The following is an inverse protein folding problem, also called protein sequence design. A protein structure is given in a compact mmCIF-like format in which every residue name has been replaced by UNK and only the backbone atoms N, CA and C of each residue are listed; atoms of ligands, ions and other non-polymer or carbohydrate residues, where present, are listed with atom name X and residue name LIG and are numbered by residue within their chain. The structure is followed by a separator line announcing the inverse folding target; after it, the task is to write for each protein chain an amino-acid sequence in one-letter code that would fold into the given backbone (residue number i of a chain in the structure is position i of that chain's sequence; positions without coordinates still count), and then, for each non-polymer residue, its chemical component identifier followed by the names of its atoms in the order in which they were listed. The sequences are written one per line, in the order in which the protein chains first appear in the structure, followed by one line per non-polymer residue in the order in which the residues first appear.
data_IF_718530944917
#
_entry.id   IF_718530944917
#
_cell.length_a   1.000
_cell.length_b   1.000
_cell.length_c   1.000
_cell.angle_alpha   90.00
_cell.angle_beta   90.00
_cell.angle_gamma   90.00
#
_symmetry.space_group_name_H-M   'P 1'
#
loop_
_entity.id
_entity.type
_entity.pdbx_description
1 polymer ?
#
# COMPACT_ATOMS: atom_id res chain seq x y z
N UNK A 1 -41.58 -6.40 -8.42
CA UNK A 1 -40.68 -6.36 -9.18
C UNK A 1 -39.73 -7.52 -9.28
N UNK A 2 -40.32 -8.40 -10.71
CA UNK A 2 -39.49 -9.69 -10.78
C UNK A 2 -37.35 -9.49 -11.14
N UNK A 3 -37.06 -10.02 -10.20
CA UNK A 3 -35.95 -10.13 -10.65
C UNK A 3 -35.32 -10.38 -11.81
N UNK A 4 -34.88 -9.57 -12.74
CA UNK A 4 -34.19 -9.77 -14.24
C UNK A 4 -32.91 -10.65 -13.68
N UNK A 5 -33.19 -11.63 -14.74
CA UNK A 5 -31.77 -12.51 -14.97
C UNK A 5 -30.11 -11.97 -15.10
N UNK A 6 -29.41 -12.22 -14.35
CA UNK A 6 -28.01 -11.77 -14.27
C UNK A 6 -27.19 -12.00 -15.37
N UNK A 7 -26.95 -11.46 -16.03
CA UNK A 7 -26.20 -11.33 -17.82
C UNK A 7 -24.89 -12.34 -17.41
N UNK A 8 -25.04 -13.36 -18.61
CA UNK A 8 -23.86 -14.59 -18.36
C UNK A 8 -22.65 -13.57 -18.26
N UNK A 9 -22.02 -14.10 -17.40
CA UNK A 9 -20.10 -14.10 -17.34
C UNK A 9 -19.58 -13.86 -18.80
N UNK A 10 -19.28 -12.55 -19.25
CA UNK A 10 -18.00 -12.44 -20.08
C UNK A 10 -16.77 -12.45 -19.56
N UNK A 11 -15.92 -13.84 -19.77
CA UNK A 11 -14.80 -13.58 -18.86
C UNK A 11 -13.59 -12.93 -20.15
N UNK A 12 -12.89 -11.66 -18.86
CA UNK A 12 -11.90 -11.12 -19.98
C UNK A 12 -11.15 -11.97 -20.44
N UNK A 13 -11.07 -11.74 -21.95
CA UNK A 13 -9.90 -12.65 -22.78
C UNK A 13 -8.94 -11.70 -23.26
N UNK A 14 -7.58 -11.74 -22.24
CA UNK A 14 -6.87 -10.95 -22.50
C UNK A 14 -5.98 -11.35 -23.82
N UNK A 15 -5.85 -10.94 -25.10
CA UNK A 15 -5.33 -11.27 -26.23
C UNK A 15 -3.99 -10.80 -26.30
N UNK A 16 -2.58 -11.42 -25.92
CA UNK A 16 -1.77 -10.98 -25.98
C UNK A 16 -1.34 -10.20 -27.72
N UNK A 17 -1.05 -9.00 -27.85
CA UNK A 17 -0.22 -9.06 -29.52
C UNK A 17 0.75 -7.68 -28.86
N UNK A 18 1.67 -8.24 -29.89
CA UNK A 18 2.98 -7.40 -30.21
C UNK A 18 3.53 -8.91 -30.65
N UNK A 19 5.43 -8.37 -30.57
CA UNK A 19 6.49 -8.99 -31.00
C UNK A 19 6.53 -10.05 -29.36
N UNK A 20 6.59 -11.40 -29.95
CA UNK A 20 6.38 -12.35 -28.33
C UNK A 20 7.89 -12.31 -28.11
N UNK A 21 7.92 -11.82 -27.19
CA UNK A 21 9.39 -12.29 -26.38
C UNK A 21 10.11 -13.65 -26.73
N UNK A 22 11.51 -13.80 -26.39
CA UNK A 22 11.72 -15.51 -26.61
C UNK A 22 11.34 -16.26 -25.77
N UNK A 23 10.73 -15.92 -24.34
CA UNK A 23 10.24 -16.58 -23.20
C UNK A 23 8.50 -16.91 -23.29
N UNK A 24 8.00 -16.16 -24.76
CA UNK A 24 6.58 -16.58 -24.57
C UNK A 24 5.41 -15.22 -24.44
N UNK A 25 6.35 -14.59 -24.14
CA UNK A 25 5.16 -13.08 -22.98
C UNK A 25 5.92 -12.20 -23.58
N UNK A 26 4.45 -11.43 -23.85
CA UNK A 26 3.73 -9.87 -24.43
C UNK A 26 3.61 -9.45 -23.06
N UNK A 27 4.86 -8.08 -23.51
CA UNK A 27 4.79 -7.04 -22.58
C UNK A 27 3.26 -5.98 -22.33
N UNK A 28 2.70 -6.35 -24.13
CA UNK A 28 1.09 -5.65 -24.21
C UNK A 28 0.04 -6.31 -23.65
N UNK A 29 -0.88 -5.94 -23.24
CA UNK A 29 -2.35 -6.73 -23.25
C UNK A 29 -3.10 -5.93 -23.84
N UNK A 30 -4.43 -6.55 -24.94
CA UNK A 30 -4.70 -5.80 -25.31
C UNK A 30 -6.61 -5.93 -24.15
N UNK A 31 -7.37 -5.12 -24.01
CA UNK A 31 -8.25 -5.42 -22.94
C UNK A 31 -9.71 -5.33 -24.20
N UNK A 32 -10.42 -6.57 -24.16
CA UNK A 32 -10.98 -6.55 -25.23
C UNK A 32 -12.37 -6.57 -24.92
N UNK A 33 -12.81 -5.70 -24.54
CA UNK A 33 -13.91 -4.37 -23.82
C UNK A 33 -14.21 -3.83 -24.53
N UNK A 34 -15.51 -3.55 -25.03
CA UNK A 34 -16.04 -2.76 -25.96
C UNK A 34 -16.41 -1.00 -25.15
N UNK A 35 -16.27 -1.32 -24.18
CA UNK A 35 -16.66 -0.31 -23.01
C UNK A 35 -15.15 0.52 -23.18
N UNK A 36 -14.01 -0.30 -22.83
CA UNK A 36 -12.55 0.78 -23.34
C UNK A 36 -11.98 0.70 -24.19
N UNK A 37 -12.59 0.36 -25.32
CA UNK A 37 -12.42 0.77 -26.38
C UNK A 37 -11.02 0.11 -26.94
N UNK A 38 -11.00 -1.16 -26.70
CA UNK A 38 -9.74 -2.06 -26.78
C UNK A 38 -8.67 -1.47 -26.26
N UNK A 39 -8.37 -1.13 -25.10
CA UNK A 39 -7.40 -0.56 -24.59
C UNK A 39 -6.19 -0.93 -24.18
N UNK A 40 -4.98 -0.55 -24.33
CA UNK A 40 -3.74 -1.42 -24.47
C UNK A 40 -3.43 -0.89 -22.96
N UNK A 41 -3.06 -2.48 -22.44
CA UNK A 41 -2.47 -2.07 -20.76
C UNK A 41 -1.36 -2.88 -20.94
N UNK A 42 -0.03 -2.22 -20.30
CA UNK A 42 1.32 -3.13 -20.36
C UNK A 42 1.28 -4.19 -19.42
N UNK A 43 1.74 -5.13 -19.09
CA UNK A 43 2.02 -6.39 -18.28
C UNK A 43 3.33 -6.09 -18.04
N UNK A 44 3.64 -6.42 -16.45
CA UNK A 44 4.81 -6.91 -15.56
C UNK A 44 5.64 -7.84 -16.23
N UNK A 45 6.53 -6.99 -16.98
CA UNK A 45 7.77 -8.67 -17.23
C UNK A 45 8.73 -8.22 -16.27
N UNK A 46 9.65 -9.20 -16.47
CA UNK A 46 11.21 -8.93 -15.73
C UNK A 46 11.78 -8.12 -15.84
N UNK A 47 11.85 -7.83 -17.06
CA UNK A 47 12.48 -7.06 -18.02
C UNK A 47 12.30 -5.41 -17.54
N UNK A 48 10.78 -5.21 -17.58
CA UNK A 48 10.19 -4.07 -17.68
C UNK A 48 10.21 -3.60 -16.06
N UNK A 49 10.05 -4.66 -15.46
CA UNK A 49 10.28 -4.27 -13.68
C UNK A 49 12.04 -4.06 -13.48
N UNK A 50 12.78 -4.72 -14.35
CA UNK A 50 14.59 -4.13 -13.64
C UNK A 50 14.38 -2.97 -14.41
N UNK A 51 13.97 -2.53 -15.12
CA UNK A 51 13.76 -0.91 -15.74
C UNK A 51 13.07 -0.20 -15.06
N UNK A 52 12.14 -0.35 -14.63
CA UNK A 52 11.72 0.23 -13.43
C UNK A 52 12.48 0.56 -12.06
N UNK A 53 12.41 -0.70 -11.51
CA UNK A 53 13.52 -0.58 -10.54
C UNK A 53 15.61 0.53 -11.02
N UNK A 54 15.82 0.28 -12.17
CA UNK A 54 16.78 1.16 -12.58
C UNK A 54 16.23 2.65 -12.43
N UNK A 55 15.16 3.04 -12.27
CA UNK A 55 14.99 4.53 -12.43
C UNK A 55 14.23 5.15 -11.10
N UNK A 56 14.37 4.06 -10.19
CA UNK A 56 13.89 4.82 -8.62
C UNK A 56 15.50 5.17 -8.07
N UNK A 57 15.08 6.19 -7.57
CA UNK A 57 16.14 7.00 -6.77
C UNK A 57 15.90 6.93 -5.22
N UNK A 58 16.61 5.23 -5.03
CA UNK A 58 16.44 5.19 -3.73
C UNK A 58 18.16 5.18 -3.10
N UNK A 59 17.41 6.11 -2.12
CA UNK A 59 18.59 6.47 -0.86
C UNK A 59 19.50 5.50 -0.20
N UNK A 60 20.82 5.86 0.10
CA UNK A 60 21.53 4.98 0.54
C UNK A 60 21.59 4.19 1.27
N UNK A 61 20.41 4.75 2.47
CA UNK A 61 20.34 4.51 3.76
C UNK A 61 18.97 3.43 3.73
N UNK A 62 18.18 3.33 2.50
CA UNK A 62 16.84 2.81 2.25
C UNK A 62 17.82 1.60 1.35
N UNK A 63 18.48 1.70 0.68
CA UNK A 63 18.79 0.44 0.05
C UNK A 63 19.76 -0.45 1.13
N UNK A 64 20.60 0.41 1.86
CA UNK A 64 21.11 -0.57 3.16
C UNK A 64 20.26 -1.32 3.60
N UNK A 65 19.03 -1.16 4.19
CA UNK A 65 18.07 -1.44 5.14
C UNK A 65 17.17 -2.51 3.99
N UNK A 66 17.24 -2.32 3.08
CA UNK A 66 16.45 -3.20 1.92
C UNK A 66 17.68 -4.57 1.71
N UNK A 67 19.09 -3.91 1.29
CA UNK A 67 19.63 -5.46 1.57
C UNK A 67 19.63 -6.01 2.77
N UNK A 68 19.90 -5.90 3.77
CA UNK A 68 19.79 -6.40 5.23
C UNK A 68 18.43 -7.20 4.99
N UNK A 69 17.35 -6.55 4.87
CA UNK A 69 15.87 -7.23 5.27
C UNK A 69 16.10 -8.59 4.05
N UNK A 70 16.75 -8.11 2.70
CA UNK A 70 15.92 -9.25 2.15
C UNK A 70 17.39 -10.57 2.45
N UNK A 71 18.17 -10.24 3.12
CA UNK A 71 18.47 -11.82 3.78
C UNK A 71 18.09 -12.23 4.94
N UNK A 72 16.76 -11.37 5.64
CA UNK A 72 15.99 -12.45 6.30
C UNK A 72 15.01 -12.97 5.96
N UNK A 73 14.30 -13.38 6.88
CA UNK A 73 12.95 -15.04 6.20
C UNK A 73 11.60 -13.19 6.57
N UNK A 74 11.15 -13.75 5.47
CA UNK A 74 9.51 -12.85 5.54
C UNK A 74 10.48 -11.82 4.76
N UNK A 75 10.99 -11.67 4.01
CA UNK A 75 12.05 -10.57 2.79
C UNK A 75 10.74 -9.77 2.08
N UNK A 76 9.82 -10.65 1.38
CA UNK A 76 9.10 -11.01 0.68
C UNK A 76 7.59 -9.68 0.84
N UNK A 77 7.87 -9.44 2.39
CA UNK A 77 6.85 -8.64 3.16
C UNK A 77 7.62 -7.33 3.39
N UNK A 78 8.69 -6.68 2.65
CA UNK A 78 8.88 -5.64 2.29
C UNK A 78 8.66 -4.92 0.92
N UNK A 79 7.92 -3.38 1.75
CA UNK A 79 7.40 -2.58 0.46
C UNK A 79 8.42 -1.93 -0.30
N UNK A 80 8.18 -2.52 -1.76
CA UNK A 80 9.29 -1.89 -2.65
C UNK A 80 9.95 -0.87 -3.03
N UNK A 81 10.88 -0.51 -3.56
CA UNK A 81 11.40 0.89 -3.62
C UNK A 81 10.73 1.41 -4.57
N UNK A 82 10.00 1.22 -5.66
CA UNK A 82 9.16 2.18 -6.38
C UNK A 82 7.86 2.56 -5.96
N UNK A 83 7.58 1.71 -4.57
CA UNK A 83 6.24 1.94 -4.01
C UNK A 83 6.53 2.96 -2.98
N UNK A 84 7.85 2.64 -2.48
CA UNK A 84 8.19 3.54 -1.19
C UNK A 84 8.51 5.27 -1.96
N UNK A 85 8.91 5.43 -2.91
CA UNK A 85 9.36 6.36 -3.13
C UNK A 85 7.97 6.80 -3.89
N UNK A 86 6.92 6.54 -4.10
CA UNK A 86 5.56 6.86 -4.25
C UNK A 86 4.97 7.35 -3.03
N UNK A 87 5.20 6.97 -1.75
CA UNK A 87 4.45 7.63 -0.09
C UNK A 87 5.30 8.52 0.11
N UNK A 88 7.11 8.32 -0.13
CA UNK A 88 7.21 9.86 0.22
C UNK A 88 6.81 11.05 -1.20
N UNK A 89 6.59 10.75 -2.08
CA UNK A 89 5.86 11.80 -3.19
C UNK A 89 4.45 12.12 -2.80
N UNK A 90 3.76 11.25 -2.22
CA UNK A 90 2.40 11.94 -1.84
C UNK A 90 2.73 12.68 -0.59
N UNK A 91 3.38 11.88 0.42
CA UNK A 91 3.76 13.18 2.11
C UNK A 91 4.38 14.36 1.28
N UNK A 92 4.94 14.60 0.24
CA UNK A 92 5.44 15.72 -0.30
C UNK A 92 4.49 16.59 -0.85
N UNK A 93 3.76 16.09 -1.50
CA UNK A 93 2.84 16.76 -2.35
C UNK A 93 1.43 17.19 -1.50
N UNK A 94 1.51 16.52 -0.67
CA UNK A 94 0.04 16.79 0.70
C UNK A 94 0.97 18.12 1.52
N UNK A 95 1.81 17.65 1.77
CA UNK A 95 2.78 18.62 2.68
C UNK A 95 2.64 18.57 4.39
N UNK A 96 1.87 17.05 3.93
CA UNK A 96 2.17 16.39 5.39
C UNK A 96 3.08 16.59 6.91
N UNK A 97 2.83 16.82 7.83
CA UNK A 97 3.12 16.93 9.25
C UNK A 97 3.41 15.56 9.91
N UNK A 98 1.84 14.92 10.14
CA UNK A 98 1.29 13.91 10.98
C UNK A 98 1.00 12.97 9.73
N UNK A 99 1.99 11.81 10.57
CA UNK A 99 1.78 10.70 9.19
C UNK A 99 1.38 9.24 10.74
N UNK A 100 0.86 8.47 10.48
CA UNK A 100 0.52 6.83 10.79
C UNK A 100 0.80 5.88 9.45
N UNK A 101 1.45 5.23 10.35
CA UNK A 101 2.03 3.90 9.90
C UNK A 101 1.31 2.57 10.25
N UNK A 102 0.55 1.79 10.16
CA UNK A 102 0.43 0.13 10.53
C UNK A 102 0.70 -0.90 9.84
N UNK A 103 1.50 -1.46 10.17
CA UNK A 103 2.61 -2.31 9.74
C UNK A 103 3.79 -1.80 9.18
N UNK A 104 5.10 -2.39 10.20
CA UNK A 104 6.69 -1.41 9.91
C UNK A 104 7.24 -2.45 9.82
N UNK A 105 7.23 -3.42 10.10
CA UNK A 105 8.76 -4.74 9.74
C UNK A 105 9.46 -4.27 9.94
N UNK A 106 10.47 -4.31 9.21
CA UNK A 106 12.20 -3.82 9.35
C UNK A 106 12.50 -2.12 8.82
N UNK A 107 11.14 -1.57 8.82
CA UNK A 107 11.23 -0.01 8.78
C UNK A 107 11.99 0.87 7.69
N UNK A 108 11.31 0.23 6.59
CA UNK A 108 11.96 0.90 5.26
C UNK A 108 10.71 1.64 4.48
N UNK A 109 9.44 0.98 4.39
CA UNK A 109 8.35 2.47 3.95
C UNK A 109 8.19 3.73 5.21
N UNK A 110 8.57 3.41 6.74
CA UNK A 110 8.43 4.46 7.82
C UNK A 110 9.44 5.29 7.58
N UNK A 111 10.76 4.96 7.60
CA UNK A 111 11.98 5.44 7.34
C UNK A 111 11.54 6.16 5.79
N UNK A 112 11.46 5.72 4.73
CA UNK A 112 11.24 6.52 3.33
C UNK A 112 9.88 7.82 3.46
N UNK A 113 8.72 8.05 4.27
CA UNK A 113 8.00 8.52 4.96
C UNK A 113 8.64 9.43 5.70
N UNK A 114 9.77 9.26 6.89
CA UNK A 114 10.16 10.01 7.85
C UNK A 114 11.25 10.82 7.26
N UNK A 115 11.85 10.24 6.16
CA UNK A 115 12.61 11.01 5.79
C UNK A 115 12.77 11.96 4.58
N UNK A 116 11.27 12.03 3.99
CA UNK A 116 9.85 12.64 3.36
C UNK A 116 9.39 13.79 3.89
N UNK A 117 9.19 13.45 5.50
CA UNK A 117 8.77 14.54 6.04
C UNK A 117 9.87 16.08 6.13
N UNK A 118 9.10 17.37 6.74
CA UNK A 118 10.28 18.30 7.18
C UNK A 118 10.46 18.05 8.34
N UNK A 119 11.34 18.57 8.73
CA UNK A 119 11.86 18.78 10.27
C UNK A 119 10.99 18.51 11.22
N UNK A 120 9.73 19.50 11.38
CA UNK A 120 8.95 19.11 12.61
C UNK A 120 7.69 18.06 12.28
N UNK A 121 8.12 17.70 10.80
CA UNK A 121 7.10 15.91 11.15
C UNK A 121 7.12 15.33 11.87
N UNK A 122 6.01 14.15 12.51
CA UNK A 122 6.37 13.15 12.71
C UNK A 122 5.61 11.69 12.33
N UNK A 123 6.06 10.30 11.99
CA UNK A 123 5.46 9.44 12.25
C UNK A 123 4.99 8.81 13.46
N UNK A 124 3.64 8.05 13.63
CA UNK A 124 3.36 7.18 14.31
C UNK A 124 3.61 5.99 13.81
N UNK A 125 4.53 4.65 14.17
CA UNK A 125 4.90 3.69 13.71
C UNK A 125 4.48 2.52 14.32
N UNK A 126 3.60 1.70 13.95
CA UNK A 126 2.74 0.86 15.14
C UNK A 126 3.16 -0.66 14.12
N UNK A 127 3.85 -1.56 15.24
CA UNK A 127 3.73 -2.70 14.80
C UNK A 127 3.77 -3.52 15.81
N UNK A 128 3.94 -5.00 15.81
CA UNK A 128 3.74 -6.21 17.00
C UNK A 128 5.07 -7.08 17.09
N UNK A 129 6.04 -6.50 16.25
CA UNK A 129 7.40 -8.30 15.79
C UNK A 129 8.22 -6.41 16.55
N UNK A 130 8.75 -6.85 17.69
CA UNK A 130 9.77 -6.20 18.66
C UNK A 130 11.10 -6.48 18.03
N UNK A 131 11.81 -7.29 17.45
CA UNK A 131 12.68 -7.59 16.62
C UNK A 131 12.70 -6.99 15.45
N UNK A 132 11.67 -7.08 14.78
CA UNK A 132 11.87 -6.17 13.59
C UNK A 132 11.91 -4.91 13.84
N UNK A 133 10.95 -3.83 14.94
CA UNK A 133 11.17 -2.79 15.47
C UNK A 133 12.63 -2.35 15.63
N UNK A 134 13.55 -3.23 16.07
CA UNK A 134 14.58 -3.19 16.76
C UNK A 134 15.63 -2.94 15.54
N UNK A 135 15.54 -3.23 14.23
CA UNK A 135 16.10 -2.95 13.13
C UNK A 135 15.70 -1.73 12.43
N UNK A 136 13.90 -1.44 12.83
CA UNK A 136 13.99 -0.37 12.40
C UNK A 136 14.61 0.71 12.65
N UNK A 137 14.05 0.97 13.99
CA UNK A 137 14.87 1.92 15.04
C UNK A 137 16.62 2.63 14.38
N UNK A 138 17.07 1.38 14.56
CA UNK A 138 18.59 1.12 14.15
C UNK A 138 18.92 2.13 12.71
N UNK A 139 17.91 2.08 12.19
CA UNK A 139 18.05 2.83 10.56
C UNK A 139 17.58 3.94 10.70
N UNK A 140 17.03 4.28 11.67
CA UNK A 140 16.13 5.63 12.13
C UNK A 140 17.46 6.96 11.98
N UNK A 141 17.82 5.93 13.36
CA UNK A 141 19.13 6.54 13.88
C UNK A 141 20.46 6.38 13.18
N UNK A 142 20.59 6.05 12.61
CA UNK A 142 21.70 6.17 11.23
C UNK A 142 21.27 6.89 10.19
N UNK A 143 19.77 7.33 9.99
CA UNK A 143 19.54 7.99 8.92
C UNK A 143 19.05 9.65 9.36
N UNK A 144 19.31 9.94 10.94
CA UNK A 144 19.32 11.16 11.93
C UNK A 144 17.78 11.28 11.86
N UNK A 145 16.54 10.64 11.56
CA UNK A 145 15.48 10.94 11.76
C UNK A 145 14.68 10.21 13.02
N UNK A 146 15.09 9.56 13.77
CA UNK A 146 14.76 8.73 14.78
C UNK A 146 13.57 9.86 15.71
N UNK A 147 14.44 11.21 15.64
CA UNK A 147 13.53 11.93 16.47
C UNK A 147 11.85 12.63 15.59
N UNK A 148 11.72 11.85 14.84
CA UNK A 148 10.52 11.94 13.71
C UNK A 148 9.90 10.80 13.66
N UNK A 149 10.43 9.72 14.54
CA UNK A 149 9.68 8.37 14.63
C UNK A 149 8.77 8.15 16.19
N UNK A 150 8.05 7.87 15.92
CA UNK A 150 7.22 7.35 17.31
C UNK A 150 6.60 6.12 17.36
N UNK A 151 7.55 5.08 17.43
CA UNK A 151 7.38 3.76 17.46
C UNK A 151 6.36 3.56 18.83
N UNK A 152 5.73 2.42 18.37
CA UNK A 152 4.58 2.28 18.94
C UNK A 152 4.52 0.46 18.63
N UNK A 153 5.08 -0.19 19.63
CA UNK A 153 5.09 -1.53 19.85
C UNK A 153 3.41 -2.31 20.39
N UNK A 154 3.12 -3.21 19.87
CA UNK A 154 1.69 -3.61 20.40
C UNK A 154 0.79 -3.56 19.09
N UNK A 155 -0.05 -3.95 19.56
CA UNK A 155 -1.33 -4.12 18.20
C UNK A 155 -2.19 -2.81 18.19
N UNK A 156 -1.90 -2.82 17.46
CA UNK A 156 -2.17 -1.38 16.29
C UNK A 156 -3.63 -0.74 16.48
N UNK A 157 -5.00 -1.80 16.73
CA UNK A 157 -5.91 -1.38 16.69
C UNK A 157 -5.87 -0.55 18.18
N UNK A 158 -5.10 -1.17 19.58
CA UNK A 158 -5.44 -0.59 20.40
C UNK A 158 -4.23 0.81 20.98
N UNK A 159 -3.73 0.86 19.88
CA UNK A 159 -3.00 1.79 19.89
C UNK A 159 -3.94 3.87 19.29
N UNK A 160 -4.36 2.69 17.97
CA UNK A 160 -5.40 3.65 17.18
C UNK A 160 -6.42 3.91 18.07
N UNK A 161 -6.76 3.38 19.10
CA UNK A 161 -7.78 3.64 19.86
C UNK A 161 -7.70 4.95 20.65
N UNK A 162 -6.32 4.72 21.58
CA UNK A 162 -5.79 5.20 22.33
C UNK A 162 -5.69 6.74 22.12
N UNK A 163 -5.22 7.02 20.58
CA UNK A 163 -4.81 8.11 19.98
C UNK A 163 -6.17 8.44 19.87
N UNK A 164 -7.68 7.84 19.89
CA UNK A 164 -8.21 8.69 19.29
C UNK A 164 -9.24 9.38 20.76
N UNK A 165 -8.83 8.12 21.82
CA UNK A 165 -9.16 9.44 23.10
C UNK A 165 -8.34 9.78 23.93
N UNK A 166 -7.64 9.76 23.22
CA UNK A 166 -6.73 11.30 23.43
C UNK A 166 -6.90 12.68 22.73
N UNK A 167 -7.61 12.30 21.80
CA UNK A 167 -8.13 13.71 21.17
C UNK A 167 -7.10 13.97 20.24
N UNK A 168 -6.38 12.78 19.52
CA UNK A 168 -5.78 13.10 18.71
C UNK A 168 -7.15 12.90 17.04
N UNK A 169 -7.84 12.98 17.15
CA UNK A 169 -8.91 12.95 16.65
C UNK A 169 -8.63 14.22 15.15
N UNK A 170 -8.63 13.78 13.71
CA UNK A 170 -8.76 14.59 12.91
C UNK A 170 -7.21 15.72 12.60
N UNK A 171 -6.06 15.04 13.49
CA UNK A 171 -4.62 15.71 13.34
C UNK A 171 -3.24 15.17 12.31
N UNK A 172 -3.89 13.80 11.97
CA UNK A 172 -2.95 13.55 11.09
C UNK A 172 -3.43 13.90 9.47
N UNK A 173 -2.43 13.55 8.71
CA UNK A 173 -2.39 14.41 7.26
C UNK A 173 -2.55 12.88 6.43
N UNK A 174 -1.62 11.73 6.60
CA UNK A 174 -1.40 10.76 6.02
C UNK A 174 -1.69 9.74 6.96
N UNK A 175 -1.80 8.68 6.32
CA UNK A 175 -1.69 7.44 6.78
C UNK A 175 -1.83 5.80 5.55
N UNK A 176 -0.44 5.07 6.53
CA UNK A 176 -0.09 3.88 5.79
C UNK A 176 -0.66 2.71 6.33
N UNK A 177 -1.57 1.74 5.49
CA UNK A 177 -1.73 0.36 6.26
C UNK A 177 -0.49 -0.71 4.88
N UNK A 178 -0.07 -1.23 6.08
CA UNK A 178 0.57 -2.65 5.64
C UNK A 178 0.67 -3.62 6.52
N UNK A 179 -0.38 -4.01 7.37
CA UNK A 179 -0.44 -5.14 8.45
C UNK A 179 -1.43 -6.30 7.95
N UNK A 180 -1.50 -6.85 9.12
CA UNK A 180 -3.10 -8.05 9.18
C UNK A 180 -4.43 -7.71 8.56
N UNK A 181 -4.03 -8.26 6.98
CA UNK A 181 -5.12 -8.37 6.32
C UNK A 181 -6.56 -8.19 6.58
N UNK A 182 -7.02 -9.18 7.87
CA UNK A 182 -8.52 -9.68 8.41
C UNK A 182 -8.54 -7.89 8.94
N UNK A 183 -7.67 -7.11 9.60
CA UNK A 183 -8.45 -6.01 10.12
C UNK A 183 -8.13 -4.86 9.71
N UNK A 184 -7.75 -4.90 8.75
CA UNK A 184 -7.94 -3.51 7.50
C UNK A 184 -9.35 -2.86 7.52
N UNK A 185 -10.42 -3.49 7.76
CA UNK A 185 -11.61 -3.14 7.81
C UNK A 185 -11.53 -1.60 9.21
N UNK A 186 -10.53 -2.61 10.30
CA UNK A 186 -10.95 -1.57 11.21
C UNK A 186 -9.71 -0.79 11.52
N UNK A 187 -8.42 -0.90 10.92
CA UNK A 187 -7.70 0.17 10.66
C UNK A 187 -8.70 1.32 9.99
N UNK A 188 -9.25 1.13 8.52
CA UNK A 188 -9.66 1.89 7.94
C UNK A 188 -10.32 2.99 9.07
N UNK A 189 -11.76 2.62 9.33
CA UNK A 189 -12.53 2.94 10.44
C UNK A 189 -11.89 3.86 11.37
N UNK A 190 -10.70 3.52 12.08
CA UNK A 190 -9.97 4.28 13.22
C UNK A 190 -9.13 5.48 12.20
N UNK A 191 -8.49 4.74 11.42
CA UNK A 191 -7.68 5.93 10.69
C UNK A 191 -8.34 6.90 9.89
N UNK A 192 -10.06 6.99 9.16
CA UNK A 192 -11.08 8.06 9.91
C UNK A 192 -11.12 8.79 10.38
N UNK A 193 -10.79 8.30 11.96
CA UNK A 193 -11.09 9.45 12.86
C UNK A 193 -10.10 10.41 13.11
N UNK A 194 -8.76 9.34 12.76
CA UNK A 194 -7.71 10.34 12.70
C UNK A 194 -6.90 11.06 12.22
N UNK A 195 -7.13 10.81 10.67
CA UNK A 195 -6.80 11.21 9.54
C UNK A 195 -7.73 12.70 8.83
N UNK A 196 -7.34 14.14 8.88
CA UNK A 196 -7.99 14.85 8.87
C UNK A 196 -8.94 15.04 7.18
N UNK A 197 -9.82 15.85 7.12
CA UNK A 197 -10.42 16.01 5.94
C UNK A 197 -9.07 16.55 5.24
N UNK A 198 -9.79 16.24 3.31
CA UNK A 198 -8.11 16.46 2.93
C UNK A 198 -7.32 15.69 3.04
N UNK A 199 -7.19 14.55 4.21
CA UNK A 199 -5.99 13.80 4.10
C UNK A 199 -5.96 12.57 3.37
N UNK A 200 -4.83 11.20 3.52
CA UNK A 200 -4.76 11.04 2.53
C UNK A 200 -4.16 9.58 3.55
N UNK A 201 -5.93 8.22 3.17
CA UNK A 201 -4.59 7.12 3.50
C UNK A 201 -4.81 6.00 2.47
N UNK A 202 -3.88 5.76 2.56
CA UNK A 202 -2.75 4.77 1.51
C UNK A 202 -3.00 3.19 1.75
N UNK A 203 -3.39 2.24 1.41
CA UNK A 203 -3.83 0.89 1.51
C UNK A 203 -2.93 -0.20 0.80
N UNK A 204 -2.28 -0.68 1.26
CA UNK A 204 -1.77 -1.89 0.44
C UNK A 204 -2.28 -3.10 0.08
N UNK A 205 -1.53 -3.78 -0.76
CA UNK A 205 -2.03 -5.51 -1.09
C UNK A 205 -3.51 -5.47 -1.42
N UNK A 206 -4.24 -4.49 -1.61
CA UNK A 206 -5.68 -4.64 -1.68
C UNK A 206 -6.00 -5.57 -2.79
N UNK A 207 -5.29 -5.60 -3.83
CA UNK A 207 -5.33 -6.72 -4.92
C UNK A 207 -5.13 -7.86 -4.91
N UNK A 208 -3.97 -8.19 -3.42
CA UNK A 208 -4.03 -9.67 -2.82
C UNK A 208 -3.44 -10.79 -3.87
N UNK A 209 -2.54 -10.21 -4.88
CA UNK A 209 -1.89 -11.24 -6.25
C UNK A 209 -2.55 -11.49 -7.07
N UNK A 210 -3.82 -9.79 -7.07
CA UNK A 210 -4.97 -10.89 -8.35
C UNK A 210 -5.37 -11.75 -7.82
N UNK A 211 -6.21 -12.24 -6.62
CA UNK A 211 -6.53 -13.52 -5.98
C UNK A 211 -7.87 -12.96 -5.96
N UNK A 212 -8.15 -11.66 -5.80
CA UNK A 212 -9.36 -10.90 -5.53
C UNK A 212 -10.38 -11.00 -6.59
N UNK A 213 -9.66 -11.11 -7.79
CA UNK A 213 -10.52 -11.24 -8.87
C UNK A 213 -10.87 -12.43 -9.17
N UNK A 214 -10.64 -13.73 -9.01
CA UNK A 214 -10.72 -15.10 -8.96
C UNK A 214 -11.88 -15.00 -7.50
N UNK A 215 -13.24 -15.42 -7.94
CA UNK A 215 -14.21 -15.65 -7.11
C UNK A 215 -14.44 -17.30 -6.64
N UNK A 216 -12.99 -18.21 -7.44
CA UNK A 216 -13.53 -19.60 -6.93
C UNK A 216 -12.46 -19.27 -5.51
N UNK A 217 -11.45 -18.27 -5.62
CA UNK A 217 -10.63 -18.19 -4.06
C UNK A 217 -11.18 -17.84 -3.37
N UNK A 218 -11.32 -18.61 -1.94
CA UNK A 218 -12.28 -18.36 -1.14
C UNK A 218 -11.49 -18.69 0.60
N UNK A 219 -10.14 -18.60 -0.07
CA UNK A 219 -9.33 -18.45 1.62
C UNK A 219 -9.31 -17.39 2.37
N UNK A 220 -10.03 -16.88 3.90
CA UNK A 220 -10.12 -16.11 4.48
C UNK A 220 -9.59 -15.03 4.40
N UNK A 221 -8.16 -14.43 3.97
CA UNK A 221 -7.82 -13.00 3.73
C UNK A 221 -7.92 -12.63 2.50
N UNK A 222 -8.22 -13.58 1.66
CA UNK A 222 -9.26 -13.18 0.40
C UNK A 222 -10.19 -12.85 0.26
N UNK A 223 -10.80 -13.22 0.65
CA UNK A 223 -12.17 -12.96 1.46
C UNK A 223 -12.46 -11.74 1.75
N UNK A 224 -11.82 -11.53 2.69
CA UNK A 224 -11.43 -10.61 3.56
C UNK A 224 -11.14 -9.19 2.63
N UNK A 225 -10.13 -9.21 2.18
CA UNK A 225 -9.47 -8.13 1.28
C UNK A 225 -10.99 -7.59 0.52
N UNK A 226 -11.68 -8.86 -0.32
CA UNK A 226 -12.76 -8.72 -1.26
C UNK A 226 -13.76 -7.82 -1.01
N UNK A 227 -14.01 -8.74 0.28
CA UNK A 227 -15.29 -7.65 0.84
C UNK A 227 -14.50 -6.23 1.56
N UNK A 228 -13.58 -6.26 2.07
CA UNK A 228 -13.63 -4.69 2.19
C UNK A 228 -13.12 -3.91 1.21
N UNK A 229 -12.71 -4.12 0.00
CA UNK A 229 -12.58 -3.61 -1.30
C UNK A 229 -14.24 -3.07 -1.95
N UNK A 230 -14.99 -3.83 -1.79
CA UNK A 230 -16.24 -3.61 -2.18
C UNK A 230 -17.51 -2.99 -0.85
N UNK A 231 -16.90 -2.80 0.50
CA UNK A 231 -17.14 -1.74 1.35
C UNK A 231 -16.59 -0.36 0.63
N UNK A 232 -15.30 0.07 0.66
CA UNK A 232 -14.95 0.93 0.40
C UNK A 232 -14.90 1.80 -0.93
N UNK A 233 -15.74 0.98 -1.98
CA UNK A 233 -16.29 1.21 -2.96
C UNK A 233 -17.30 1.89 -2.91
N UNK A 234 -18.06 1.67 -2.26
CA UNK A 234 -19.66 2.49 -1.77
C UNK A 234 -19.66 3.45 -0.49
N UNK A 235 -18.54 3.84 0.04
CA UNK A 235 -17.92 4.21 1.00
C UNK A 235 -18.14 6.36 0.73
N UNK A 236 -19.12 6.91 0.75
CA UNK A 236 -19.27 8.00 0.57
C UNK A 236 -18.31 9.00 1.67
N UNK A 237 -17.60 8.61 2.22
CA UNK A 237 -16.44 9.14 3.08
C UNK A 237 -15.76 9.67 2.41
N UNK A 238 -15.16 8.91 1.54
CA UNK A 238 -13.82 8.85 1.09
C UNK A 238 -13.57 8.89 -0.49
N UNK A 239 -12.83 9.76 -1.34
CA UNK A 239 -13.03 9.45 -2.68
C UNK A 239 -11.60 8.45 -2.57
N UNK A 240 -12.12 7.31 -3.74
CA UNK A 240 -10.89 6.72 -3.96
C UNK A 240 -10.01 6.28 -5.53
N UNK A 241 -9.09 5.74 -5.22
CA UNK A 241 -8.01 5.20 -6.67
C UNK A 241 -7.78 4.02 -6.14
N UNK A 242 -7.89 3.17 -7.12
CA UNK A 242 -6.90 1.98 -7.40
C UNK A 242 -6.18 2.17 -8.06
N UNK A 243 -4.64 2.13 -7.73
CA UNK A 243 -3.39 1.97 -8.64
C UNK A 243 -2.73 0.48 -8.63
N UNK A 244 -1.77 0.40 -9.49
CA UNK A 244 -1.20 -1.01 -9.76
C UNK A 244 0.50 -0.63 -9.37
N UNK A 245 1.31 -0.54 -8.41
CA UNK A 245 2.72 0.11 -8.49
C UNK A 245 3.10 -1.02 -9.24
N UNK A 246 4.54 -0.60 -9.97
CA UNK A 246 5.13 -1.77 -10.27
C UNK A 246 5.45 -3.84 -10.01
N UNK A 247 5.53 -3.28 -8.77
CA UNK A 247 5.39 -4.34 -7.95
C UNK A 247 4.19 -5.19 -8.18
N UNK A 248 4.45 -6.48 -7.61
CA UNK A 248 3.05 -7.45 -7.00
C UNK A 248 2.30 -6.84 -6.08
N UNK A 249 2.67 -5.61 -5.55
CA UNK A 249 1.48 -5.01 -4.56
C UNK A 249 1.04 -4.12 -5.02
N UNK A 250 -0.27 -3.68 -4.60
CA UNK A 250 -1.16 -2.72 -4.79
C UNK A 250 -1.31 -1.87 -4.03
N UNK A 251 -1.29 -0.67 -4.21
CA UNK A 251 -1.76 0.55 -3.48
C UNK A 251 -3.07 0.93 -3.33
N UNK A 252 -4.33 1.30 -2.61
CA UNK A 252 -5.37 1.94 -2.51
C UNK A 252 -5.45 3.22 -1.77
N UNK A 253 -5.45 4.04 -2.59
CA UNK A 253 -5.69 5.53 -2.31
C UNK A 253 -7.06 6.05 -1.65
N UNK A 254 -7.10 6.73 -0.59
CA UNK A 254 -8.00 7.04 0.14
C UNK A 254 -7.70 8.11 0.07
N UNK A 255 -9.24 9.17 -0.16
CA UNK A 255 -8.93 10.56 0.74
C UNK A 255 -10.17 10.93 1.27
N UNK A 256 -10.01 11.28 2.81
CA UNK A 256 -10.90 11.52 3.70
C UNK A 256 -11.56 12.84 3.14
N UNK A 257 -12.82 13.46 2.97
CA UNK A 257 -13.85 14.01 2.76
C UNK A 257 -14.38 14.66 3.75
#
# INVERSE_FOLDING_TARGET
FPFGSVPSRRFFTAVASGPVSADGTSPVLVVEDDKYSKRRVISLTPALYSYLMANVREQPILRELREETAMMPGSQMQVPPDEAQLLSMLVQILGAQQCIEVGVYTGYSSLAIALALPESGRIVACDTDAKCLEIAKRYYERAGVSHKVDVRHGNAVNTLRAMIENGESSSYDFAFIDADKRSYDQYFELLLQLVRVGGVIVIDNVLWQGRVADLLVDDPKTVSMRSFNSKILRDRRVNISMVIPCSSSSVFLGFSC
#
